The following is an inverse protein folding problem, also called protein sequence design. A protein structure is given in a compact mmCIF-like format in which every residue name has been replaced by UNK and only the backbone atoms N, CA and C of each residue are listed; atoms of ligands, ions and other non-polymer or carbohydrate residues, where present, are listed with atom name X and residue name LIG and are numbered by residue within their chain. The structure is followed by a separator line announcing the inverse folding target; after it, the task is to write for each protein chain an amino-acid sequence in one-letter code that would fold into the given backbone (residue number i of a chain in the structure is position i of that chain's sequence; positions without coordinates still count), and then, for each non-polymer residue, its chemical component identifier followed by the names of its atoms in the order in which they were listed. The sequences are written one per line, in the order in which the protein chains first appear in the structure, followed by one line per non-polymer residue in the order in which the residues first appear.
data_IF_464783842818
#
_entry.id   IF_464783842818
#
_cell.length_a   1.000
_cell.length_b   1.000
_cell.length_c   1.000
_cell.angle_alpha   90.00
_cell.angle_beta   90.00
_cell.angle_gamma   90.00
#
_symmetry.space_group_name_H-M   'P 1'
#
loop_
_entity.id
_entity.type
_entity.pdbx_description
1 polymer ?
#
# COMPACT_ATOMS: atom_id res chain seq x y z
N UNK A 1 23.41 -66.45 57.07
CA UNK A 1 22.63 -65.90 56.64
C UNK A 1 22.74 -65.39 54.89
N UNK A 2 21.96 -66.45 54.42
CA UNK A 2 22.20 -66.45 52.73
C UNK A 2 22.04 -65.43 51.91
N UNK A 3 22.23 -64.62 50.61
CA UNK A 3 21.85 -63.48 49.77
C UNK A 3 20.31 -63.66 49.66
N UNK A 4 20.39 -65.12 49.47
CA UNK A 4 17.92 -65.11 49.82
C UNK A 4 17.69 -64.29 51.28
N UNK A 5 17.89 -64.69 52.29
CA UNK A 5 17.39 -64.23 53.37
C UNK A 5 17.30 -62.34 53.47
N UNK A 6 18.91 -61.80 52.73
CA UNK A 6 18.91 -60.19 52.35
C UNK A 6 17.49 -59.98 51.67
N UNK A 7 17.17 -60.38 50.27
CA UNK A 7 17.10 -60.28 49.57
C UNK A 7 15.06 -60.14 50.04
N UNK A 8 14.97 -61.50 50.81
CA UNK A 8 13.55 -61.52 51.83
C UNK A 8 13.33 -60.44 52.83
N UNK A 9 14.20 -59.97 53.47
CA UNK A 9 14.26 -58.47 54.20
C UNK A 9 13.93 -57.62 53.39
N UNK A 10 14.45 -57.12 52.21
CA UNK A 10 14.58 -55.40 51.76
C UNK A 10 13.13 -55.94 50.64
N UNK A 11 12.37 -56.88 50.49
CA UNK A 11 11.15 -57.38 49.38
C UNK A 11 10.28 -56.99 50.94
N UNK A 12 10.44 -57.53 52.14
CA UNK A 12 9.30 -57.28 53.02
C UNK A 12 9.18 -55.45 53.64
N UNK A 13 10.22 -55.28 53.73
CA UNK A 13 10.71 -54.05 53.76
C UNK A 13 9.63 -52.68 52.92
N UNK A 14 10.29 -52.84 51.64
CA UNK A 14 9.26 -52.53 50.44
C UNK A 14 8.17 -53.08 49.95
N UNK A 15 7.61 -53.78 50.78
CA UNK A 15 5.93 -54.80 50.35
C UNK A 15 6.00 -55.37 49.04
N UNK A 16 7.22 -55.65 48.69
CA UNK A 16 7.43 -56.12 47.13
C UNK A 16 6.89 -57.33 47.25
N UNK A 17 5.61 -58.02 47.99
CA UNK A 17 5.39 -59.26 47.74
C UNK A 17 4.20 -58.96 46.54
N UNK A 18 3.97 -60.13 46.11
CA UNK A 18 2.50 -60.34 45.11
C UNK A 18 1.34 -59.79 45.70
N UNK A 19 1.44 -60.35 47.35
CA UNK A 19 -0.21 -59.93 48.05
C UNK A 19 0.06 -58.01 47.84
N UNK A 20 1.06 -57.39 47.58
CA UNK A 20 0.65 -55.76 48.04
C UNK A 20 0.91 -55.51 46.21
N UNK A 21 0.90 -56.06 44.94
CA UNK A 21 1.33 -55.69 44.16
C UNK A 21 0.31 -54.86 43.39
N UNK A 22 -1.52 -55.29 43.58
CA UNK A 22 -2.25 -54.58 43.33
C UNK A 22 -2.51 -52.92 43.84
N UNK A 23 -1.85 -53.13 45.70
CA UNK A 23 -2.02 -51.69 46.15
C UNK A 23 -0.94 -50.33 45.57
N UNK A 24 0.23 -51.36 44.85
CA UNK A 24 1.23 -50.30 45.04
C UNK A 24 0.96 -50.09 42.91
N UNK A 25 0.47 -50.92 42.76
CA UNK A 25 -0.17 -50.26 41.17
C UNK A 25 -0.96 -49.75 41.05
N UNK A 26 -2.13 -49.36 42.13
CA UNK A 26 -2.70 -48.46 42.33
C UNK A 26 -2.21 -47.13 43.01
N UNK A 27 -1.54 -47.14 44.09
CA UNK A 27 -0.29 -46.10 43.91
C UNK A 27 0.38 -45.26 43.07
N UNK A 28 0.90 -46.25 42.28
CA UNK A 28 2.04 -45.37 41.01
C UNK A 28 0.79 -44.99 39.84
N UNK A 29 -0.13 -45.84 39.54
CA UNK A 29 -1.21 -45.39 38.69
C UNK A 29 -2.00 -44.37 39.22
N UNK A 30 -2.38 -43.96 40.40
CA UNK A 30 -3.23 -42.86 40.85
C UNK A 30 -2.49 -41.99 41.40
N UNK A 31 -0.81 -41.79 41.63
CA UNK A 31 -0.27 -41.01 41.49
C UNK A 31 0.10 -40.51 39.78
N UNK A 32 1.09 -40.99 38.86
CA UNK A 32 0.99 -40.89 37.44
C UNK A 32 -0.46 -40.27 36.90
N UNK A 33 -1.62 -40.47 37.47
CA UNK A 33 -2.73 -40.11 36.88
C UNK A 33 -2.82 -38.72 37.14
N UNK A 34 -2.61 -38.07 38.82
CA UNK A 34 -2.50 -37.12 39.61
C UNK A 34 -1.36 -36.04 38.69
N UNK A 35 -0.23 -36.58 38.70
CA UNK A 35 0.95 -36.04 38.07
C UNK A 35 0.22 -35.59 36.59
N UNK A 36 -0.15 -36.52 35.75
CA UNK A 36 -1.04 -36.57 34.14
C UNK A 36 -1.96 -35.65 34.08
N UNK A 37 -3.02 -35.46 35.47
CA UNK A 37 -3.57 -33.85 35.88
C UNK A 37 -2.88 -32.96 35.48
N UNK A 38 -2.66 -32.78 36.59
CA UNK A 38 -1.88 -31.32 36.74
C UNK A 38 -0.93 -31.09 35.49
N UNK A 39 -0.14 -31.84 34.96
CA UNK A 39 0.55 -31.12 33.08
C UNK A 39 -0.74 -31.01 32.17
N UNK A 40 -1.73 -31.63 32.55
CA UNK A 40 -2.85 -31.23 31.34
C UNK A 40 -3.47 -29.94 31.49
N UNK A 41 -4.07 -29.71 32.91
CA UNK A 41 -4.38 -28.46 33.47
C UNK A 41 -3.11 -27.43 33.61
N UNK A 42 -2.14 -27.35 33.60
CA UNK A 42 -1.20 -26.53 33.49
C UNK A 42 -1.01 -26.54 32.14
N UNK A 43 -0.96 -27.26 30.92
CA UNK A 43 -0.74 -27.27 29.52
C UNK A 43 -1.41 -26.25 28.62
N UNK A 44 -3.09 -26.68 29.65
CA UNK A 44 -3.74 -26.27 28.97
C UNK A 44 -4.46 -24.41 29.54
N UNK A 45 -3.91 -24.10 30.59
CA UNK A 45 -3.87 -23.15 31.42
C UNK A 45 -2.54 -22.27 30.48
N UNK A 46 -1.34 -23.05 30.45
CA UNK A 46 -0.46 -22.23 29.11
C UNK A 46 -0.85 -22.02 28.07
N UNK A 47 -1.82 -23.12 27.28
CA UNK A 47 -2.22 -22.69 25.75
C UNK A 47 -3.37 -21.44 25.83
N UNK A 48 -3.97 -21.33 26.75
CA UNK A 48 -4.80 -19.96 27.16
C UNK A 48 -4.25 -18.50 27.50
N UNK A 49 -3.33 -19.06 28.43
CA UNK A 49 -2.08 -17.95 28.41
C UNK A 49 -1.49 -17.30 26.93
N UNK A 50 -1.27 -18.06 26.52
CA UNK A 50 -0.22 -17.97 25.09
C UNK A 50 -1.05 -17.71 23.79
N UNK A 51 -2.59 -17.96 23.82
CA UNK A 51 -3.68 -17.74 23.02
C UNK A 51 -4.08 -16.26 23.68
N UNK A 52 -4.13 -15.52 24.36
CA UNK A 52 -4.27 -14.55 25.59
C UNK A 52 -2.94 -13.70 24.59
N UNK A 53 -1.73 -13.93 25.45
CA UNK A 53 -0.42 -12.74 24.78
C UNK A 53 -0.25 -12.99 23.24
N UNK A 54 -0.68 -13.96 22.44
CA UNK A 54 -1.10 -13.41 20.92
C UNK A 54 -2.26 -12.36 20.98
N UNK A 55 -3.26 -12.47 21.66
CA UNK A 55 -3.92 -11.67 21.01
C UNK A 55 -3.86 -10.60 21.81
N UNK A 56 -3.19 -10.15 22.33
CA UNK A 56 -2.55 -9.08 23.00
C UNK A 56 -1.39 -8.22 22.75
N UNK A 57 -0.48 -9.00 21.89
CA UNK A 57 0.79 -8.75 20.96
C UNK A 57 -0.15 -8.33 19.12
N UNK A 58 -0.55 -9.36 18.79
CA UNK A 58 -0.73 -8.86 17.79
C UNK A 58 -2.42 -8.15 17.12
N UNK A 59 -2.25 -7.17 16.41
CA UNK A 59 -3.10 -6.40 16.04
C UNK A 59 -3.99 -7.36 14.99
N UNK A 60 -5.33 -7.87 14.83
CA UNK A 60 -5.84 -8.80 14.27
C UNK A 60 -6.82 -8.44 13.65
N UNK A 61 -6.87 -8.40 12.54
CA UNK A 61 -8.47 -7.75 11.73
C UNK A 61 -8.56 -8.97 10.53
N UNK A 62 -10.08 -9.02 9.92
CA UNK A 62 -10.23 -9.77 9.07
C UNK A 62 -9.80 -9.01 7.38
N UNK A 63 -8.92 -9.55 6.97
CA UNK A 63 -8.82 -8.89 6.09
C UNK A 63 -9.32 -8.64 4.59
N UNK A 64 -10.30 -9.40 4.59
CA UNK A 64 -11.19 -9.00 3.21
C UNK A 64 -13.06 -9.35 4.12
N UNK A 65 -13.81 -8.16 3.12
CA UNK A 65 -15.57 -8.62 3.69
C UNK A 65 -16.34 -8.95 2.43
N UNK A 66 -17.32 -9.32 2.47
CA UNK A 66 -18.24 -9.37 1.36
C UNK A 66 -19.39 -8.62 2.27
N UNK A 67 -20.25 -8.18 1.59
CA UNK A 67 -21.15 -7.26 1.41
C UNK A 67 -22.53 -8.79 1.27
N UNK A 68 -23.61 -8.77 2.41
CA UNK A 68 -24.34 -9.58 2.42
C UNK A 68 -25.63 -9.82 1.36
N UNK A 69 -25.96 -8.79 0.70
CA UNK A 69 -26.94 -8.83 -0.31
C UNK A 69 -26.30 -8.63 -1.42
N UNK A 70 -25.46 -7.15 -1.48
CA UNK A 70 -25.11 -7.14 -2.63
C UNK A 70 -23.71 -7.73 -2.98
N UNK A 71 -23.51 -8.46 -2.34
CA UNK A 71 -21.96 -9.35 -2.96
C UNK A 71 -20.97 -8.44 -2.72
N UNK A 72 -20.43 -7.43 -2.56
CA UNK A 72 -20.26 -6.22 -2.83
C UNK A 72 -18.63 -6.72 -2.23
N UNK A 73 -17.79 -6.72 -2.73
CA UNK A 73 -16.24 -6.83 -2.02
C UNK A 73 -15.48 -5.83 -1.65
N UNK A 74 -14.37 -5.83 -0.87
CA UNK A 74 -13.38 -5.00 0.10
C UNK A 74 -12.49 -5.56 0.93
N UNK A 75 -11.62 -5.05 1.17
CA UNK A 75 -10.59 -5.24 1.83
C UNK A 75 -10.55 -4.18 3.31
N UNK A 76 -9.97 -4.69 4.44
CA UNK A 76 -9.48 -4.12 5.47
C UNK A 76 -8.28 -4.16 5.76
N UNK A 77 -7.90 -2.72 5.32
CA UNK A 77 -6.64 -2.20 5.00
C UNK A 77 -5.72 -2.22 6.20
N UNK A 78 -6.25 -1.85 7.86
CA UNK A 78 -5.94 -2.36 9.11
C UNK A 78 -7.00 -1.71 9.99
N UNK A 79 -5.92 -1.61 11.39
CA UNK A 79 -6.40 -1.17 12.68
C UNK A 79 -5.63 -0.13 12.73
N UNK A 80 -5.63 1.19 13.26
CA UNK A 80 -4.93 2.15 13.50
C UNK A 80 -5.24 2.92 14.91
N UNK A 81 -4.18 3.39 15.53
CA UNK A 81 -4.62 3.74 17.06
C UNK A 81 -4.10 5.18 17.39
N UNK A 82 -4.49 6.21 18.24
CA UNK A 82 -3.92 7.09 18.46
C UNK A 82 -2.36 6.71 19.58
N UNK A 83 -1.88 7.43 20.36
CA UNK A 83 -0.50 6.86 20.99
C UNK A 83 -1.55 6.75 22.68
N UNK A 84 -2.39 6.64 23.07
CA UNK A 84 -2.82 6.81 24.38
C UNK A 84 -4.31 4.72 23.77
N UNK A 85 -4.28 4.60 22.84
CA UNK A 85 -5.33 3.81 22.50
C UNK A 85 -6.79 3.99 22.99
N UNK A 86 -6.88 4.88 22.78
CA UNK A 86 -8.65 5.68 23.16
C UNK A 86 -9.14 5.83 22.09
N UNK A 87 -8.24 6.07 20.79
CA UNK A 87 -9.38 5.77 19.59
C UNK A 87 -8.64 4.75 18.79
N UNK A 88 -9.59 4.38 18.13
CA UNK A 88 -9.14 3.84 16.79
C UNK A 88 -9.90 3.88 15.69
N UNK A 89 -9.02 3.23 13.89
CA UNK A 89 -9.25 3.30 12.84
C UNK A 89 -9.26 2.57 12.79
N UNK A 90 -10.84 1.40 11.68
CA UNK A 90 -10.95 0.61 11.39
C UNK A 90 -10.80 1.28 9.85
N UNK A 91 -9.77 1.01 8.96
CA UNK A 91 -10.04 1.71 7.16
C UNK A 91 -10.25 0.46 6.44
N UNK A 92 -10.88 0.77 5.59
CA UNK A 92 -11.38 0.04 4.69
C UNK A 92 -11.70 0.31 3.56
N UNK A 93 -11.45 -0.39 2.42
CA UNK A 93 -12.08 0.16 0.95
C UNK A 93 -12.76 -0.78 0.18
N UNK A 94 -13.10 -0.67 -0.65
CA UNK A 94 -14.12 -1.52 -1.32
C UNK A 94 -13.61 -1.47 -3.01
N UNK A 95 -13.96 -2.46 -3.70
CA UNK A 95 -13.23 -2.75 -4.97
C UNK A 95 -13.49 -1.45 -5.99
N UNK A 96 -12.80 -0.82 -6.81
CA UNK A 96 -13.01 -0.01 -7.90
C UNK A 96 -14.04 -0.04 -8.53
N UNK A 97 -15.38 -1.04 -8.29
CA UNK A 97 -16.07 -1.18 -9.26
C UNK A 97 -17.58 -1.10 -8.42
N UNK A 98 -17.43 -1.29 -6.97
CA UNK A 98 -18.21 -0.97 -6.41
C UNK A 98 -18.86 -0.10 -6.43
N UNK A 99 -20.28 -0.24 -6.39
CA UNK A 99 -21.56 0.94 -6.18
C UNK A 99 -21.65 1.51 -4.72
N UNK A 100 -21.29 2.05 -4.12
CA UNK A 100 -21.49 2.46 -2.63
C UNK A 100 -21.89 3.81 -2.14
N UNK A 101 -22.30 4.39 -1.11
CA UNK A 101 -22.84 4.85 -0.76
C UNK A 101 -22.13 6.07 -0.58
N UNK A 102 -21.66 7.31 -0.86
CA UNK A 102 -20.90 8.62 -0.50
C UNK A 102 -21.02 9.19 0.38
N UNK A 103 -22.28 8.56 0.77
CA UNK A 103 -22.68 9.61 2.08
C UNK A 103 -22.69 8.73 3.50
N UNK A 104 -21.82 9.13 4.01
CA UNK A 104 -22.05 8.24 5.41
C UNK A 104 -23.13 8.28 6.28
N UNK A 105 -24.24 9.28 6.00
CA UNK A 105 -25.06 8.89 7.06
C UNK A 105 -26.54 7.55 6.40
N UNK A 106 -26.16 6.95 5.39
CA UNK A 106 -26.32 5.87 4.90
C UNK A 106 -25.94 4.58 5.58
N UNK A 107 -25.06 4.71 6.28
CA UNK A 107 -24.66 3.59 6.91
C UNK A 107 -24.55 3.98 8.92
N UNK A 108 -24.83 2.24 9.27
CA UNK A 108 -24.71 2.11 10.96
C UNK A 108 -23.80 1.38 11.17
N UNK A 109 -23.39 1.09 12.52
CA UNK A 109 -22.81 0.23 13.08
C UNK A 109 -23.17 -0.38 14.32
N UNK A 110 -23.16 -2.05 13.87
CA UNK A 110 -23.19 -2.76 15.32
C UNK A 110 -21.84 -3.35 16.05
N UNK A 111 -21.24 -2.62 17.69
CA UNK A 111 -20.01 -3.40 18.34
C UNK A 111 -20.40 -4.30 19.21
N UNK A 112 -20.11 -5.48 19.03
CA UNK A 112 -19.84 -6.42 19.96
C UNK A 112 -18.94 -6.80 20.58
N UNK A 113 -18.35 -7.51 21.38
CA UNK A 113 -17.30 -8.32 22.14
C UNK A 113 -17.20 -9.60 21.22
N UNK A 114 -16.15 -10.66 21.09
CA UNK A 114 -15.77 -11.76 20.59
C UNK A 114 -15.35 -12.04 21.69
N UNK A 115 -15.36 -13.87 21.81
CA UNK A 115 -14.46 -14.70 22.66
C UNK A 115 -13.73 -15.47 21.55
N UNK A 116 -12.30 -15.96 21.73
CA UNK A 116 -11.71 -16.72 20.65
C UNK A 116 -12.45 -17.58 19.98
N UNK A 117 -13.12 -18.27 20.16
CA UNK A 117 -14.44 -18.61 18.86
C UNK A 117 -15.17 -18.34 17.75
N UNK A 118 -14.71 -16.76 18.15
CA UNK A 118 -15.65 -15.79 17.27
C UNK A 118 -17.35 -15.75 17.70
N UNK A 119 -17.06 -16.20 18.98
CA UNK A 119 -19.06 -16.02 19.34
C UNK A 119 -19.11 -14.67 20.59
N UNK A 120 -20.27 -13.93 19.83
CA UNK A 120 -20.05 -12.57 20.31
C UNK A 120 -20.51 -12.77 22.37
N UNK A 121 -19.62 -11.93 22.62
CA UNK A 121 -19.90 -11.34 24.48
C UNK A 121 -19.92 -9.72 24.59
N UNK A 122 -20.24 -9.59 25.87
CA UNK A 122 -19.85 -8.24 26.53
C UNK A 122 -18.61 -7.51 25.93
N UNK A 123 -19.00 -6.02 25.77
CA UNK A 123 -18.01 -5.43 25.51
C UNK A 123 -17.09 -5.15 26.72
N UNK A 124 -16.03 -5.25 26.53
CA UNK A 124 -14.54 -5.02 28.27
C UNK A 124 -14.49 -3.50 28.46
N UNK A 125 -14.77 -2.81 27.42
CA UNK A 125 -14.18 -1.48 27.29
C UNK A 125 -15.40 -0.47 27.26
N UNK A 126 -15.87 0.25 28.29
CA UNK A 126 -17.16 0.89 28.47
C UNK A 126 -16.96 2.57 27.77
N UNK A 127 -18.30 2.65 27.22
CA UNK A 127 -18.68 4.07 26.74
C UNK A 127 -17.98 4.18 25.16
N UNK A 128 -17.65 3.08 24.66
CA UNK A 128 -17.31 3.26 23.05
C UNK A 128 -17.82 3.74 22.62
N UNK A 129 -17.70 5.35 21.39
CA UNK A 129 -18.68 5.58 20.63
C UNK A 129 -17.99 5.66 19.64
N UNK A 130 -18.73 6.01 18.05
CA UNK A 130 -17.69 5.86 17.08
C UNK A 130 -18.82 6.77 15.76
N UNK A 131 -17.84 6.70 14.75
CA UNK A 131 -18.38 7.59 13.89
C UNK A 131 -17.79 6.76 12.59
N UNK A 132 -18.51 7.23 11.03
CA UNK A 132 -18.60 6.48 9.95
C UNK A 132 -17.94 8.05 9.20
N UNK A 133 -16.81 7.43 8.33
CA UNK A 133 -16.62 8.25 7.26
C UNK A 133 -16.41 7.76 6.52
N UNK A 134 -16.65 8.49 5.05
CA UNK A 134 -16.64 7.83 3.38
C UNK A 134 -15.68 8.84 2.87
N UNK A 135 -14.45 8.75 2.60
CA UNK A 135 -13.07 9.56 2.11
C UNK A 135 -13.85 9.65 0.66
N UNK A 136 -14.34 11.03 0.38
CA UNK A 136 -14.85 11.46 -0.75
C UNK A 136 -15.30 9.84 -2.18
N UNK A 137 -14.74 10.02 -2.75
CA UNK A 137 -15.06 9.12 -4.12
C UNK A 137 -14.30 7.97 -4.44
N UNK A 138 -13.33 8.02 -3.46
CA UNK A 138 -12.32 7.29 -3.22
C UNK A 138 -12.30 5.79 -3.23
N UNK A 139 -13.58 4.91 -2.57
CA UNK A 139 -13.99 4.10 -2.27
C UNK A 139 -13.52 3.29 -0.95
N UNK A 140 -12.97 4.61 -0.37
CA UNK A 140 -12.28 4.06 1.19
C UNK A 140 -13.52 4.46 2.48
N UNK A 141 -14.13 3.72 3.42
CA UNK A 141 -14.83 4.21 4.09
C UNK A 141 -13.87 4.16 5.54
N UNK A 142 -14.20 4.32 6.38
CA UNK A 142 -13.54 4.55 8.11
C UNK A 142 -14.56 4.01 8.84
N UNK A 143 -14.03 3.11 10.32
CA UNK A 143 -14.91 3.63 11.48
C UNK A 143 -14.00 3.67 12.40
N UNK A 144 -14.14 5.41 12.95
CA UNK A 144 -13.26 5.52 14.27
C UNK A 144 -14.13 5.27 15.45
N UNK A 145 -13.62 4.37 16.14
CA UNK A 145 -13.84 4.08 17.98
C UNK A 145 -13.44 5.25 18.78
N UNK A 146 -14.28 5.49 19.81
CA UNK A 146 -13.37 6.77 20.60
C UNK A 146 -13.80 6.12 22.14
N UNK A 147 -13.29 5.70 23.22
CA UNK A 147 -13.65 5.27 24.66
C UNK A 147 -12.60 6.35 25.59
N UNK A 148 -13.26 6.23 26.56
CA UNK A 148 -12.62 7.29 27.56
C UNK A 148 -11.15 6.35 28.52
N UNK A 149 -10.95 5.32 28.36
CA UNK A 149 -10.07 4.45 28.71
C UNK A 149 -9.19 3.61 27.33
N UNK A 150 -8.05 3.31 27.43
CA UNK A 150 -7.20 2.53 26.41
C UNK A 150 -8.31 1.69 26.19
N UNK A 151 -8.56 0.80 24.73
CA UNK A 151 -9.73 -0.23 24.69
C UNK A 151 -8.81 -1.58 25.11
N UNK A 152 -9.27 -2.53 25.80
CA UNK A 152 -9.55 -3.54 26.42
C UNK A 152 -8.82 -4.39 25.63
N UNK A 153 -7.71 -5.39 25.68
CA UNK A 153 -7.49 -6.69 24.41
C UNK A 153 -8.40 -7.53 24.40
N UNK A 154 -9.01 -7.30 23.66
CA UNK A 154 -10.60 -7.83 22.96
C UNK A 154 -10.60 -7.48 21.98
N UNK A 155 -11.07 -8.96 21.03
CA UNK A 155 -11.61 -9.17 19.41
C UNK A 155 -12.89 -8.50 19.92
N UNK A 156 -13.21 -7.01 18.84
CA UNK A 156 -14.38 -6.56 18.58
C UNK A 156 -15.07 -7.57 16.92
N UNK A 157 -16.49 -7.51 17.23
CA UNK A 157 -17.20 -7.83 15.67
C UNK A 157 -17.86 -6.58 15.48
N UNK A 158 -17.65 -6.29 14.57
CA UNK A 158 -17.61 -4.41 14.11
C UNK A 158 -18.62 -5.30 12.86
N UNK A 159 -20.03 -4.97 13.04
CA UNK A 159 -20.93 -5.18 11.75
C UNK A 159 -21.56 -4.02 11.13
N UNK A 160 -21.56 -3.19 10.15
CA UNK A 160 -21.67 -2.30 9.24
C UNK A 160 -23.11 -2.68 8.52
N UNK A 161 -23.84 -1.77 8.35
CA UNK A 161 -25.06 -1.87 7.67
C UNK A 161 -25.15 -0.52 6.72
N UNK A 162 -24.93 -1.07 5.12
CA UNK A 162 -25.68 -0.31 4.53
C UNK A 162 -27.08 -0.09 4.10
N UNK A 163 -27.64 1.13 4.35
CA UNK A 163 -29.22 1.42 4.64
C UNK A 163 -29.82 1.21 3.13
N UNK A 164 -28.75 2.35 2.22
CA UNK A 164 -29.04 2.59 0.60
C UNK A 164 -28.51 1.21 -0.14
N UNK A 165 -29.20 0.68 -0.72
CA UNK A 165 -29.17 -0.45 -1.64
C UNK A 165 -29.21 0.23 -2.78
N UNK A 166 -27.58 0.23 -3.57
CA UNK A 166 -27.27 0.81 -4.59
C UNK A 166 -26.76 0.02 -6.11
N UNK A 167 -26.77 -0.96 -5.14
CA UNK A 167 -26.19 -2.22 -6.54
C UNK A 167 -27.29 -3.41 -6.39
N UNK A 168 -27.78 -4.37 -7.44
CA UNK A 168 -28.23 -5.36 -7.33
C UNK A 168 -27.45 -6.54 -7.69
N UNK A 169 -27.95 -7.63 -6.91
CA UNK A 169 -27.34 -8.86 -7.63
C UNK A 169 -28.70 -10.24 -7.69
N UNK A 170 -28.10 -10.90 -8.71
CA UNK A 170 -29.56 -11.62 -9.19
C UNK A 170 -28.79 -13.22 -8.48
N UNK A 171 -27.99 -13.26 -7.74
CA UNK A 171 -26.86 -14.53 -7.62
C UNK A 171 -27.75 -14.81 -5.66
N UNK A 172 -28.74 -13.83 -5.09
CA UNK A 172 -29.34 -13.96 -4.12
C UNK A 172 -30.48 -15.19 -3.83
N UNK A 173 -31.03 -15.48 -5.07
CA UNK A 173 -32.16 -16.56 -5.21
C UNK A 173 -31.56 -18.02 -4.93
N UNK A 174 -29.75 -18.41 -5.13
CA UNK A 174 -29.69 -19.71 -5.38
C UNK A 174 -28.46 -19.90 -4.61
N UNK A 175 -28.00 -18.85 -3.63
CA UNK A 175 -26.63 -19.64 -2.53
C UNK A 175 -27.10 -18.59 -1.06
N UNK A 176 -28.21 -18.80 -0.36
CA UNK A 176 -27.87 -18.88 1.15
C UNK A 176 -26.75 -19.77 0.99
N UNK A 177 -25.64 -19.63 1.10
CA UNK A 177 -24.17 -20.32 1.36
C UNK A 177 -24.26 -20.11 3.26
N UNK A 178 -25.06 -21.24 4.02
CA UNK A 178 -25.64 -21.22 5.21
C UNK A 178 -24.25 -21.76 5.99
N UNK A 179 -22.99 -21.05 5.87
CA UNK A 179 -22.12 -21.11 6.96
C UNK A 179 -21.70 -20.05 7.33
N UNK A 180 -21.77 -18.97 6.76
CA UNK A 180 -21.64 -17.89 7.29
C UNK A 180 -22.72 -16.79 8.28
N UNK A 181 -23.38 -17.74 8.28
CA UNK A 181 -24.81 -17.69 8.93
C UNK A 181 -24.96 -18.02 9.82
N UNK A 182 -23.75 -17.96 11.19
CA UNK A 182 -24.41 -18.89 12.42
C UNK A 182 -24.90 -17.67 12.92
N UNK A 183 -26.35 -17.33 12.69
CA UNK A 183 -27.26 -17.50 14.00
C UNK A 183 -27.66 -15.74 13.72
N UNK A 184 -27.91 -14.94 12.59
CA UNK A 184 -28.18 -13.56 12.41
C UNK A 184 -29.12 -13.29 11.18
N UNK A 185 -30.66 -13.73 11.50
CA UNK A 185 -31.33 -13.35 9.90
C UNK A 185 -31.15 -12.05 9.86
N UNK A 186 -30.81 -11.09 10.17
CA UNK A 186 -29.89 -9.47 9.64
C UNK A 186 -29.30 -9.36 8.66
N UNK A 187 -28.67 -10.83 8.16
CA UNK A 187 -27.84 -10.86 7.25
C UNK A 187 -28.39 -10.55 5.79
N UNK A 188 -29.13 -11.83 5.67
CA UNK A 188 -30.52 -12.21 4.80
C UNK A 188 -31.20 -10.83 4.82
N UNK A 189 -31.90 -10.09 5.35
CA UNK A 189 -32.42 -8.90 5.15
C UNK A 189 -31.86 -7.40 4.92
N UNK A 190 -31.03 -7.15 5.14
CA UNK A 190 -29.90 -6.17 5.19
C UNK A 190 -28.85 -5.81 4.59
N UNK A 191 -28.47 -5.34 3.87
CA UNK A 191 -26.98 -5.18 3.25
C UNK A 191 -25.76 -4.97 4.06
N UNK A 192 -24.97 -6.13 4.80
CA UNK A 192 -24.28 -5.68 5.78
C UNK A 192 -23.18 -6.50 5.42
N UNK A 193 -21.72 -6.33 6.16
CA UNK A 193 -20.61 -7.14 6.15
C UNK A 193 -20.06 -6.89 7.75
N UNK A 194 -19.72 -8.02 8.18
CA UNK A 194 -18.73 -7.94 9.62
C UNK A 194 -17.32 -8.15 9.29
N UNK A 195 -16.71 -7.33 10.48
CA UNK A 195 -15.06 -7.12 10.36
C UNK A 195 -14.99 -7.52 12.00
N UNK A 196 -14.09 -8.43 12.29
CA UNK A 196 -13.11 -8.82 13.54
C UNK A 196 -11.97 -7.59 13.92
N UNK A 197 -12.27 -7.40 14.94
CA UNK A 197 -10.58 -6.22 14.98
C UNK A 197 -10.47 -6.44 15.83
N UNK A 198 -8.97 -6.42 17.10
CA UNK A 198 -8.23 -6.30 17.81
C UNK A 198 -8.03 -4.91 18.11
N UNK A 199 -8.22 -3.81 18.89
CA UNK A 199 -7.58 -2.49 18.94
C UNK A 199 -6.81 -2.39 19.64
N UNK A 200 -7.00 -3.42 21.66
CA UNK A 200 -6.26 -3.48 22.43
C UNK A 200 -4.60 -3.81 22.38
N UNK A 201 -4.65 -4.59 21.61
CA UNK A 201 -3.32 -5.66 20.72
C UNK A 201 -2.39 -4.31 21.22
N UNK A 202 -1.08 -4.56 21.52
CA UNK A 202 0.18 -3.70 21.38
C UNK A 202 0.78 -3.58 19.91
N UNK A 203 0.69 -4.77 19.13
CA UNK A 203 1.26 -4.71 17.56
C UNK A 203 0.07 -3.77 16.85
N UNK A 204 -0.68 -2.91 16.80
CA UNK A 204 -1.54 -2.31 16.15
C UNK A 204 -0.78 -1.19 15.94
N UNK A 205 -1.16 -0.53 14.22
CA UNK A 205 0.10 0.46 13.95
C UNK A 205 -0.75 2.03 14.99
N UNK A 206 0.30 2.68 14.97
CA UNK A 206 -0.05 4.01 15.20
C UNK A 206 -0.51 4.94 13.87
N UNK A 207 -0.97 5.87 14.19
CA UNK A 207 -1.19 6.99 13.08
C UNK A 207 -1.72 8.50 13.81
N UNK A 208 -0.93 9.61 13.37
CA UNK A 208 -0.66 10.75 13.79
C UNK A 208 -2.41 11.70 13.73
N UNK A 209 -2.67 11.28 13.14
CA UNK A 209 -4.11 11.81 12.97
C UNK A 209 -4.98 11.31 13.51
N UNK A 210 -4.85 10.15 14.43
CA UNK A 210 -5.62 10.07 15.75
C UNK A 210 -5.08 10.96 17.27
N UNK A 211 -4.19 11.28 16.89
CA UNK A 211 -3.31 11.68 18.05
C UNK A 211 -4.20 13.23 18.21
N UNK A 212 -4.50 13.72 16.95
CA UNK A 212 -5.07 15.09 17.06
C UNK A 212 -5.94 15.17 17.83
N UNK A 213 -6.51 16.67 18.51
CA UNK A 213 -8.19 16.54 19.17
C UNK A 213 -9.00 16.21 18.33
N UNK A 214 -9.20 16.68 17.17
CA UNK A 214 -10.22 16.36 16.32
C UNK A 214 -9.56 15.26 14.98
N UNK A 215 -9.93 14.37 14.79
CA UNK A 215 -9.80 13.54 13.59
C UNK A 215 -9.93 14.34 12.31
N UNK A 216 -9.14 14.27 11.87
CA UNK A 216 -8.88 14.64 10.27
C UNK A 216 -8.84 13.68 9.45
N UNK A 217 -9.83 13.45 8.51
CA UNK A 217 -9.75 12.49 7.71
C UNK A 217 -8.89 12.55 6.58
N UNK A 218 -8.24 13.89 6.10
CA UNK A 218 -7.34 13.43 5.20
C UNK A 218 -6.24 13.18 5.81
N UNK A 219 -5.56 13.60 6.76
CA UNK A 219 -4.39 13.36 7.25
C UNK A 219 -4.47 11.81 7.50
N UNK A 220 -5.45 11.52 7.96
CA UNK A 220 -5.60 9.98 8.14
C UNK A 220 -5.21 9.28 6.95
N UNK A 221 -6.30 9.69 5.74
CA UNK A 221 -6.49 8.91 4.21
C UNK A 221 -4.79 8.91 3.86
N UNK A 222 -4.25 10.15 4.12
CA UNK A 222 -2.86 10.09 3.92
C UNK A 222 -2.06 9.31 4.32
N UNK A 223 -2.16 9.22 5.22
CA UNK A 223 -1.12 8.75 6.19
C UNK A 223 -1.17 6.73 6.02
N UNK A 224 -2.50 6.30 5.48
CA UNK A 224 -3.09 5.43 5.83
C UNK A 224 -3.07 4.49 3.98
N UNK A 225 -3.34 5.54 3.23
CA UNK A 225 -3.38 4.98 1.89
C UNK A 225 -2.70 5.67 0.58
N UNK A 226 -2.34 6.42 0.86
CA UNK A 226 -1.76 7.53 -0.01
C UNK A 226 0.01 7.43 0.12
N UNK A 227 0.41 7.63 1.55
CA UNK A 227 1.85 7.11 1.65
C UNK A 227 2.82 6.41 1.33
N UNK A 228 2.68 5.16 1.67
CA UNK A 228 3.21 4.15 0.67
C UNK A 228 2.99 4.07 -1.15
N UNK A 229 1.76 4.68 -2.01
CA UNK A 229 2.12 4.96 -2.82
C UNK A 229 3.09 5.96 -3.34
N UNK A 230 2.94 7.37 -2.31
CA UNK A 230 3.77 8.32 -2.86
C UNK A 230 5.35 7.84 -2.94
N UNK A 231 5.50 7.00 -1.57
CA UNK A 231 6.85 6.40 -1.59
C UNK A 231 7.23 5.75 -2.81
N UNK A 232 6.60 5.06 -3.43
CA UNK A 232 6.56 3.88 -4.72
C UNK A 232 6.88 4.53 -5.65
N UNK A 233 5.40 6.02 -5.91
CA UNK A 233 6.20 7.16 -6.62
C UNK A 233 7.68 7.58 -6.93
N UNK A 234 8.30 8.14 -5.66
CA UNK A 234 9.12 8.49 -5.43
C UNK A 234 10.50 7.60 -6.15
N UNK A 235 10.29 6.30 -5.06
CA UNK A 235 11.31 4.97 -5.75
C UNK A 235 11.12 5.08 -7.68
N UNK A 236 9.90 5.03 -8.73
CA UNK A 236 9.92 4.64 -9.57
C UNK A 236 10.71 6.55 -10.39
N UNK A 237 10.37 7.53 -9.73
CA UNK A 237 11.01 8.76 -10.28
C UNK A 237 12.10 8.63 -10.23
N UNK A 238 12.92 8.00 -9.22
CA UNK A 238 14.67 8.18 -8.70
C UNK A 238 15.25 6.96 -9.45
N UNK A 239 14.62 5.91 -10.11
CA UNK A 239 15.00 4.92 -11.14
C UNK A 239 14.78 5.69 -12.39
N UNK A 240 13.92 6.78 -13.05
CA UNK A 240 13.43 6.80 -14.25
C UNK A 240 14.94 7.89 -14.47
N UNK A 241 15.04 9.00 -13.27
CA UNK A 241 15.96 9.87 -13.41
C UNK A 241 17.13 9.25 -13.23
N UNK A 242 17.94 8.08 -12.41
CA UNK A 242 18.80 7.05 -13.02
C UNK A 242 19.56 6.95 -14.14
N UNK A 243 17.98 6.09 -15.02
CA UNK A 243 18.24 5.92 -16.73
C UNK A 243 18.58 6.91 -17.31
N UNK A 244 17.80 8.53 -17.26
CA UNK A 244 18.07 9.15 -17.75
C UNK A 244 19.36 10.06 -18.11
N UNK A 245 20.06 9.71 -16.16
CA UNK A 245 21.36 10.27 -16.36
C UNK A 245 22.50 9.07 -16.83
N UNK A 246 21.94 8.19 -17.10
CA UNK A 246 22.72 7.11 -18.02
C UNK A 246 22.51 7.40 -19.43
N UNK A 247 21.52 7.62 -20.56
CA UNK A 247 21.20 8.12 -21.64
C UNK A 247 22.21 9.31 -21.65
N UNK A 248 22.09 10.51 -20.79
CA UNK A 248 22.69 11.55 -20.90
C UNK A 248 24.35 11.21 -20.97
N UNK A 249 24.81 10.35 -20.25
CA UNK A 249 26.34 9.73 -20.32
C UNK A 249 26.42 8.82 -21.53
N UNK A 250 25.83 8.15 -22.53
CA UNK A 250 26.03 7.32 -23.37
C UNK A 250 25.71 8.65 -24.52
N UNK A 251 24.81 9.76 -25.02
CA UNK A 251 25.34 10.92 -25.49
C UNK A 251 26.36 11.32 -25.46
N UNK A 252 26.75 11.53 -24.33
CA UNK A 252 28.21 12.78 -24.37
C UNK A 252 28.92 11.86 -24.82
N UNK A 253 29.10 10.73 -24.60
CA UNK A 253 30.42 9.61 -24.76
C UNK A 253 30.31 9.62 -26.64
N UNK A 254 29.24 8.85 -27.38
CA UNK A 254 29.05 8.83 -28.73
C UNK A 254 29.06 10.25 -29.86
N UNK A 255 28.98 11.22 -28.82
CA UNK A 255 29.08 12.44 -29.24
C UNK A 255 30.66 12.93 -29.12
N UNK A 256 31.45 12.07 -28.62
CA UNK A 256 33.07 11.99 -28.87
C UNK A 256 33.61 11.11 -29.66
N UNK A 257 32.37 9.99 -30.09
CA UNK A 257 33.13 9.03 -30.74
C UNK A 257 32.89 9.51 -31.90
N UNK A 258 31.70 10.40 -31.93
CA UNK A 258 31.66 11.09 -33.73
C UNK A 258 32.48 11.82 -33.96
N UNK A 259 33.29 12.76 -32.87
CA UNK A 259 34.38 14.12 -33.63
C UNK A 259 36.10 12.94 -33.76
N UNK A 260 35.75 11.89 -33.43
CA UNK A 260 36.89 11.42 -33.78
C UNK A 260 37.23 10.02 -34.61
N UNK A 261 35.60 9.62 -35.17
CA UNK A 261 35.74 8.68 -35.91
C UNK A 261 35.63 9.34 -37.10
N UNK A 262 37.04 8.45 -38.17
CA UNK A 262 37.01 8.96 -39.69
C UNK A 262 36.99 7.61 -40.56
N UNK A 263 36.18 8.15 -41.60
CA UNK A 263 36.64 7.00 -43.14
C UNK A 263 37.49 7.61 -43.87
N UNK A 264 38.17 7.48 -44.32
CA UNK A 264 38.93 7.92 -45.64
C UNK A 264 39.01 9.45 -45.62
N UNK A 265 39.32 9.89 -44.78
CA UNK A 265 39.16 11.49 -44.21
C UNK A 265 38.05 12.11 -43.83
N UNK A 266 37.16 11.12 -44.11
CA UNK A 266 35.55 11.90 -44.14
C UNK A 266 35.33 11.58 -42.51
N UNK A 267 34.60 12.59 -42.04
CA UNK A 267 33.59 12.42 -41.14
C UNK A 267 32.12 12.77 -40.77
N UNK A 268 31.55 13.00 -39.79
CA UNK A 268 30.29 13.20 -39.43
C UNK A 268 30.63 15.13 -38.82
N UNK A 269 29.78 15.95 -39.22
CA UNK A 269 29.80 16.78 -38.84
C UNK A 269 28.88 16.56 -37.38
N UNK A 270 29.25 17.37 -36.20
CA UNK A 270 28.10 17.91 -34.86
C UNK A 270 26.89 17.79 -35.08
N UNK A 271 26.36 16.61 -35.04
CA UNK A 271 24.59 17.12 -35.30
C UNK A 271 23.98 17.77 -34.36
N UNK A 272 23.13 19.08 -35.00
CA UNK A 272 22.28 20.09 -33.94
C UNK A 272 21.22 19.39 -33.01
N UNK A 273 21.74 19.12 -31.81
CA UNK A 273 20.76 18.57 -31.17
C UNK A 273 19.29 19.21 -30.42
N UNK A 274 18.54 18.77 -30.65
CA UNK A 274 16.97 18.74 -30.35
C UNK A 274 16.66 19.70 -29.43
N UNK A 275 16.05 20.71 -29.59
CA UNK A 275 15.86 21.25 -28.01
C UNK A 275 15.13 21.10 -26.69
N UNK A 276 14.60 19.74 -26.56
CA UNK A 276 13.49 19.14 -25.71
C UNK A 276 15.08 18.65 -24.72
N UNK A 277 16.28 18.36 -25.99
CA UNK A 277 17.41 17.88 -25.07
C UNK A 277 18.77 18.49 -24.44
N UNK A 278 18.62 19.52 -25.36
CA UNK A 278 20.07 20.51 -25.49
C UNK A 278 19.85 21.06 -24.36
N UNK A 279 21.24 21.11 -23.35
CA UNK A 279 21.20 21.06 -22.22
C UNK A 279 20.86 20.88 -20.89
N UNK A 280 20.09 19.54 -20.89
CA UNK A 280 19.47 18.88 -19.92
C UNK A 280 20.39 18.08 -19.52
N UNK A 281 20.39 18.06 -17.92
CA UNK A 281 21.48 17.43 -16.83
C UNK A 281 20.60 16.46 -15.85
N UNK A 282 20.97 15.70 -15.25
CA UNK A 282 20.76 14.79 -14.15
C UNK A 282 21.92 14.82 -13.50
N UNK A 283 21.59 15.89 -11.95
CA UNK A 283 22.80 16.15 -11.10
C UNK A 283 22.04 14.87 -9.63
N UNK A 284 23.34 15.23 -8.52
CA UNK A 284 22.45 13.97 -7.82
C UNK A 284 23.24 12.75 -7.77
N UNK A 285 23.22 11.91 -6.64
CA UNK A 285 23.56 10.80 -6.25
C UNK A 285 22.40 9.68 -6.37
N UNK A 286 22.35 8.43 -6.79
CA UNK A 286 21.34 7.61 -6.87
C UNK A 286 21.63 6.94 -5.49
N UNK A 287 20.75 5.68 -5.28
CA UNK A 287 20.44 4.82 -3.67
C UNK A 287 21.67 4.59 -3.54
N UNK A 288 21.89 3.70 -4.80
CA UNK A 288 23.22 3.00 -4.78
C UNK A 288 24.57 3.58 -4.33
N UNK A 289 25.00 5.14 -4.61
CA UNK A 289 25.59 6.04 -4.83
C UNK A 289 25.64 6.62 -3.03
N UNK A 290 24.67 6.86 -2.55
CA UNK A 290 24.41 7.23 -1.58
C UNK A 290 25.13 7.28 -0.66
N UNK A 291 25.89 8.11 0.60
CA UNK A 291 26.25 6.84 2.08
C UNK A 291 24.98 7.11 3.11
N UNK A 292 24.27 7.65 2.63
CA UNK A 292 22.74 7.73 3.69
C UNK A 292 21.77 6.35 3.11
N UNK A 293 21.61 6.40 2.09
CA UNK A 293 20.48 5.13 1.34
C UNK A 293 20.02 6.06 0.56
N UNK A 294 19.71 6.93 0.16
CA UNK A 294 18.49 8.68 0.19
C UNK A 294 19.26 8.57 -1.59
N UNK A 295 18.29 8.89 -2.20
CA UNK A 295 18.86 9.51 -3.64
C UNK A 295 18.64 11.34 -4.09
N UNK A 296 19.37 11.93 -4.27
CA UNK A 296 19.50 13.29 -4.49
C UNK A 296 19.38 13.52 -5.84
N UNK A 297 18.80 12.33 -6.89
CA UNK A 297 18.58 12.78 -8.16
C UNK A 297 17.88 13.80 -8.85
N UNK A 298 18.11 14.93 -9.59
CA UNK A 298 17.49 15.78 -9.61
C UNK A 298 17.47 16.15 -11.37
N UNK A 299 16.62 16.35 -12.57
CA UNK A 299 16.66 16.71 -13.72
C UNK A 299 16.14 18.47 -13.57
N UNK A 300 17.76 18.58 -14.66
CA UNK A 300 17.59 20.17 -14.79
C UNK A 300 17.33 20.32 -16.41
N UNK A 301 16.42 20.57 -17.03
CA UNK A 301 15.92 21.01 -18.29
C UNK A 301 15.67 22.66 -18.32
N UNK A 302 15.16 22.63 -19.74
CA UNK A 302 14.91 24.25 -20.01
C UNK A 302 13.56 24.18 -20.15
N UNK A 303 13.11 22.92 -20.82
CA UNK A 303 12.27 22.62 -21.82
C UNK A 303 11.74 21.15 -21.69
N UNK A 304 10.11 20.98 -20.91
CA UNK A 304 9.41 19.79 -20.70
C UNK A 304 8.74 19.92 -21.98
N UNK A 305 8.55 18.21 -21.96
CA UNK A 305 7.90 17.50 -22.90
C UNK A 305 6.05 18.11 -23.25
N UNK A 306 5.51 18.42 -24.32
CA UNK A 306 4.33 18.49 -24.63
C UNK A 306 3.43 17.86 -23.48
N UNK A 307 2.30 18.29 -22.55
CA UNK A 307 1.80 17.99 -21.67
C UNK A 307 2.30 17.38 -20.57
N UNK A 308 3.81 17.35 -20.13
CA UNK A 308 4.33 16.96 -19.33
C UNK A 308 4.63 18.03 -17.97
N UNK A 309 5.02 17.78 -17.00
CA UNK A 309 5.34 18.51 -16.09
C UNK A 309 6.70 18.32 -15.57
N UNK A 310 6.75 20.01 -14.68
CA UNK A 310 8.29 20.37 -13.86
C UNK A 310 7.90 21.00 -12.88
N UNK A 311 8.22 20.21 -11.53
CA UNK A 311 8.23 20.68 -10.75
C UNK A 311 9.14 19.77 -9.51
N UNK A 312 9.60 20.59 -8.51
CA UNK A 312 10.59 19.79 -7.61
C UNK A 312 9.57 18.44 -6.16
N UNK A 313 9.61 17.94 -6.83
CA UNK A 313 8.65 16.84 -6.00
C UNK A 313 9.30 16.40 -4.55
N UNK A 314 10.28 16.38 -4.09
CA UNK A 314 11.14 16.17 -3.20
C UNK A 314 11.18 17.37 -1.97
N UNK A 315 10.68 18.74 -2.18
CA UNK A 315 10.61 19.73 -1.58
C UNK A 315 9.36 19.88 -0.70
N UNK A 316 8.69 18.37 -0.71
CA UNK A 316 7.11 18.16 0.10
C UNK A 316 6.91 17.29 -0.17
N UNK A 317 5.26 17.32 0.12
CA UNK A 317 4.81 15.91 -0.16
C UNK A 317 3.36 16.09 -0.69
N UNK A 318 2.52 15.19 -1.01
CA UNK A 318 1.27 14.91 -1.69
C UNK A 318 0.66 15.66 -0.32
N UNK A 319 0.56 15.28 0.61
CA UNK A 319 -0.35 16.08 1.90
C UNK A 319 0.08 17.52 2.18
N UNK A 320 0.98 18.09 1.52
CA UNK A 320 1.63 19.45 1.47
C UNK A 320 0.95 20.26 0.57
N UNK A 321 0.96 19.44 -1.41
CA UNK A 321 0.38 19.55 -2.39
C UNK A 321 1.41 20.30 -3.38
N UNK A 322 1.25 19.67 -4.37
CA UNK A 322 2.04 20.03 -5.17
C UNK A 322 1.07 20.83 -6.34
N UNK A 323 0.30 20.49 -6.25
CA UNK A 323 -0.88 21.50 -7.53
C UNK A 323 -0.82 22.72 -7.31
N UNK A 324 -0.72 23.10 -5.62
CA UNK A 324 -0.65 24.91 -5.19
C UNK A 324 0.63 25.45 -5.81
N UNK A 325 1.88 24.59 -6.00
CA UNK A 325 3.04 25.45 -6.98
C UNK A 325 2.81 25.52 -8.43
N UNK A 326 2.06 24.62 -9.10
CA UNK A 326 1.89 24.39 -10.24
C UNK A 326 1.06 24.99 -10.99
N UNK A 327 0.11 25.31 -10.23
CA UNK A 327 -1.77 25.97 -10.97
C UNK A 327 -1.28 27.31 -10.99
N UNK A 328 -1.40 27.79 -12.08
CA UNK A 328 -1.82 29.09 -12.10
C UNK A 328 -2.70 30.03 -11.39
N UNK A 329 -2.27 31.69 -10.71
CA UNK A 329 -3.79 31.95 -9.87
C UNK A 329 -4.03 32.59 -10.69
N UNK A 330 -5.63 32.01 -9.68
CA UNK A 330 -7.01 32.35 -10.91
C UNK A 330 -7.35 30.70 -11.76
N UNK A 331 -6.43 29.83 -11.62
CA UNK A 331 -6.89 28.93 -12.64
C UNK A 331 -7.64 28.19 -11.70
N UNK A 332 -8.70 26.62 -11.87
CA UNK A 332 -8.74 25.58 -11.69
C UNK A 332 -7.66 24.32 -11.78
N UNK A 333 -7.46 23.79 -10.90
CA UNK A 333 -6.23 22.28 -11.34
C UNK A 333 -7.25 21.68 -12.24
N UNK A 334 -8.55 21.04 -12.26
CA UNK A 334 -9.00 20.35 -13.23
C UNK A 334 -9.01 21.22 -15.09
N UNK A 335 -9.12 22.82 -14.68
CA UNK A 335 -8.55 23.21 -16.46
C UNK A 335 -6.98 22.92 -16.25
N UNK A 336 -6.38 23.57 -15.79
CA UNK A 336 -4.79 23.25 -15.87
C UNK A 336 -4.35 21.71 -16.49
N UNK A 337 -5.16 20.48 -15.41
CA UNK A 337 -4.44 19.21 -16.00
C UNK A 337 -5.49 18.96 -17.49
N UNK A 338 -6.37 19.42 -18.03
CA UNK A 338 -7.28 19.01 -18.96
C UNK A 338 -6.01 20.11 -20.34
N UNK A 339 -5.93 21.35 -19.78
CA UNK A 339 -4.66 22.06 -20.89
C UNK A 339 -3.98 21.22 -21.12
N UNK A 340 -2.77 20.94 -19.99
CA UNK A 340 -2.04 19.56 -20.26
C UNK A 340 -1.99 18.69 -21.13
N UNK A 341 -3.26 17.45 -20.85
CA UNK A 341 -3.52 16.81 -21.71
C UNK A 341 -3.96 17.01 -23.27
N UNK A 342 -4.42 18.27 -24.08
CA UNK A 342 -4.51 18.94 -24.59
C UNK A 342 -2.93 19.56 -25.43
N UNK A 343 -2.25 19.74 -24.90
CA UNK A 343 -0.93 20.03 -25.12
C UNK A 343 -0.36 18.78 -25.46
N UNK A 344 -0.32 17.67 -25.29
CA UNK A 344 0.39 16.34 -25.70
C UNK A 344 -0.74 15.64 -26.87
N UNK A 345 -1.83 16.14 -27.43
CA UNK A 345 -2.78 15.76 -28.21
C UNK A 345 -2.13 16.04 -29.77
N UNK A 346 -1.90 17.87 -29.23
CA UNK A 346 -1.14 18.29 -30.36
C UNK A 346 -0.08 18.38 -31.27
N UNK A 347 0.20 17.68 -30.06
CA UNK A 347 2.67 17.05 -30.55
C UNK A 347 2.36 16.47 -31.52
N UNK A 348 2.70 17.15 -32.69
CA UNK A 348 2.47 15.93 -34.00
C UNK A 348 3.87 15.57 -34.00
N UNK A 349 5.42 15.66 -33.07
CA UNK A 349 6.19 15.08 -33.05
C UNK A 349 6.44 13.78 -31.52
N UNK A 350 6.22 12.38 -32.20
CA UNK A 350 6.35 11.48 -31.39
C UNK A 350 7.79 11.27 -31.18
N UNK A 351 8.99 12.12 -31.66
CA UNK A 351 10.19 11.99 -31.18
C UNK A 351 10.98 12.96 -30.77
N UNK A 352 10.23 13.95 -31.16
CA UNK A 352 10.73 15.18 -30.31
C UNK A 352 11.61 16.35 -30.78
N UNK A 353 11.64 15.95 -32.36
CA UNK A 353 12.80 16.44 -32.79
C UNK A 353 14.00 15.68 -33.62
N UNK A 354 13.83 14.19 -32.83
CA UNK A 354 15.14 13.21 -33.10
C UNK A 354 15.08 12.98 -34.61
N UNK A 355 13.68 12.64 -35.00
CA UNK A 355 13.88 11.91 -36.05
C UNK A 355 14.18 13.64 -37.15
N UNK A 356 14.22 14.64 -37.29
CA UNK A 356 15.05 15.47 -37.88
C UNK A 356 16.13 15.82 -37.94
N UNK A 357 16.71 15.17 -37.55
CA UNK A 357 18.40 14.89 -37.26
C UNK A 357 18.68 14.65 -38.50
N UNK A 358 19.91 15.84 -38.83
CA UNK A 358 20.65 15.71 -40.33
C UNK A 358 21.80 15.21 -39.74
N UNK A 359 22.32 14.07 -40.73
CA UNK A 359 23.98 13.58 -40.40
C UNK A 359 24.51 13.61 -41.54
N UNK A 360 24.72 15.04 -41.61
CA UNK A 360 25.99 15.48 -42.55
C UNK A 360 27.34 15.30 -42.80
N UNK A 361 27.91 14.63 -43.31
CA UNK A 361 29.44 14.27 -43.49
C UNK A 361 30.04 15.58 -43.76
N UNK A 362 31.64 15.36 -43.73
CA UNK A 362 32.53 16.73 -44.13
C UNK A 362 32.69 17.24 -45.31
N UNK A 363 32.22 16.26 -46.18
CA UNK A 363 31.73 16.48 -47.55
C UNK A 363 30.45 16.95 -48.47
N UNK A 364 29.83 17.38 -46.84
CA UNK A 364 27.95 18.36 -47.39
C UNK A 364 27.31 16.92 -47.70
N UNK A 365 27.35 15.37 -48.13
CA UNK A 365 26.77 14.69 -47.98
C UNK A 365 25.83 14.51 -46.93
N UNK A 366 24.76 13.26 -46.88
CA UNK A 366 23.79 13.11 -45.75
C UNK A 366 24.49 11.68 -45.60
N UNK A 367 24.60 11.18 -44.51
CA UNK A 367 25.12 10.11 -44.20
C UNK A 367 23.41 8.62 -44.28
N UNK A 368 23.25 9.44 -43.91
CA UNK A 368 21.06 8.40 -43.50
C UNK A 368 20.72 8.52 -44.91
N UNK A 369 20.58 9.40 -46.12
CA UNK A 369 19.98 8.98 -47.14
C UNK A 369 20.80 9.09 -48.16
N UNK A 370 22.06 9.48 -48.28
CA UNK A 370 22.94 9.17 -49.40
C UNK A 370 23.86 8.60 -49.64
N UNK A 371 23.71 7.56 -48.16
CA UNK A 371 24.50 5.46 -48.67
C UNK A 371 23.44 4.67 -47.76
N UNK A 372 23.95 3.70 -48.91
CA UNK A 372 23.07 2.72 -48.10
C UNK A 372 23.76 2.01 -47.12
N UNK A 373 22.67 1.84 -46.13
CA UNK A 373 22.82 0.95 -45.10
C UNK A 373 24.05 -0.45 -44.83
N UNK A 374 24.15 -1.24 -46.17
CA UNK A 374 25.12 -2.18 -46.89
C UNK A 374 27.01 -1.81 -47.04
N UNK A 375 26.66 -0.19 -47.17
CA UNK A 375 27.91 0.15 -47.72
C UNK A 375 29.09 0.05 -46.33
N UNK A 376 29.88 -1.36 -46.64
CA UNK A 376 31.12 -1.59 -45.49
C UNK A 376 32.07 -0.64 -45.46
N UNK A 377 32.13 0.40 -46.34
CA UNK A 377 33.38 1.60 -46.39
C UNK A 377 32.64 2.74 -44.93
N UNK A 378 31.87 2.62 -44.61
CA UNK A 378 31.11 3.95 -44.20
C UNK A 378 30.60 3.32 -42.82
N UNK A 379 30.67 1.71 -42.44
CA UNK A 379 30.08 1.35 -41.52
C UNK A 379 30.42 1.91 -40.17
N UNK A 380 31.59 2.34 -39.93
CA UNK A 380 31.87 2.84 -38.80
C UNK A 380 31.35 4.21 -38.28
N UNK A 381 31.14 5.01 -38.93
CA UNK A 381 30.44 6.54 -39.20
C UNK A 381 28.83 6.05 -38.71
N UNK A 382 28.39 5.00 -40.00
CA UNK A 382 26.83 4.96 -39.39
C UNK A 382 26.49 3.93 -38.00
N UNK A 383 27.65 3.35 -37.42
CA UNK A 383 27.25 2.66 -36.26
C UNK A 383 26.92 3.59 -34.69
N UNK A 384 28.51 4.76 -35.34
CA UNK A 384 28.34 6.28 -34.17
C UNK A 384 27.32 6.55 -34.84
N UNK A 385 26.47 7.48 -35.89
CA UNK A 385 25.24 7.87 -36.32
C UNK A 385 24.16 7.05 -35.27
N UNK A 386 24.10 5.26 -35.66
CA UNK A 386 23.15 4.95 -34.89
C UNK A 386 23.10 4.73 -33.44
N UNK A 387 24.61 4.52 -32.49
CA UNK A 387 24.30 4.47 -31.75
C UNK A 387 24.06 6.08 -30.64
N UNK A 388 24.39 7.19 -31.20
CA UNK A 388 23.97 8.19 -30.59
C UNK A 388 22.61 8.77 -31.34
N UNK A 389 21.79 8.40 -32.65
CA UNK A 389 20.29 8.65 -32.44
C UNK A 389 19.57 7.71 -31.45
N UNK A 390 20.29 6.44 -31.45
CA UNK A 390 19.25 5.43 -30.35
C UNK A 390 19.19 6.41 -28.38
N UNK A 391 20.84 6.63 -28.19
CA UNK A 391 20.62 7.36 -26.99
C UNK A 391 20.00 8.79 -26.88
N UNK A 392 19.57 9.15 -28.24
CA UNK A 392 18.59 10.31 -28.00
C UNK A 392 17.35 10.10 -28.08
N UNK A 393 17.00 8.76 -28.23
CA UNK A 393 15.49 8.62 -28.42
C UNK A 393 15.24 7.82 -27.05
N UNK A 394 16.31 7.38 -26.74
CA UNK A 394 16.40 6.54 -25.26
C UNK A 394 16.02 7.76 -24.05
N UNK A 395 16.93 8.62 -24.69
CA UNK A 395 16.73 9.83 -23.29
C UNK A 395 15.19 10.40 -23.46
N UNK A 396 14.76 11.14 -24.39
CA UNK A 396 13.61 11.33 -25.05
C UNK A 396 12.41 10.44 -24.70
N UNK A 397 12.28 9.06 -24.47
CA UNK A 397 11.24 8.71 -24.56
C UNK A 397 11.59 8.74 -22.74
N UNK A 398 12.48 8.22 -21.92
CA UNK A 398 12.47 8.91 -20.66
C UNK A 398 11.93 9.54 -19.91
N UNK A 399 12.52 11.10 -20.46
CA UNK A 399 11.96 12.40 -20.41
C UNK A 399 10.58 12.31 -20.05
N UNK A 400 9.91 11.87 -21.48
CA UNK A 400 8.78 11.82 -21.80
C UNK A 400 7.54 11.31 -20.34
N UNK A 401 8.52 9.70 -19.89
CA UNK A 401 7.68 8.60 -19.25
C UNK A 401 7.69 9.85 -18.03
N UNK A 402 8.86 10.64 -17.25
CA UNK A 402 9.79 10.92 -16.22
C UNK A 402 8.62 12.13 -15.56
N UNK A 403 8.24 13.07 -17.29
CA UNK A 403 7.46 14.33 -17.38
C UNK A 403 5.96 14.16 -17.13
N UNK A 404 5.44 13.52 -18.14
CA UNK A 404 4.21 13.27 -18.31
C UNK A 404 3.46 11.96 -17.54
N UNK A 405 3.92 10.43 -17.29
CA UNK A 405 3.55 9.95 -16.76
C UNK A 405 3.59 10.16 -15.04
N UNK A 406 4.88 9.72 -14.70
CA UNK A 406 5.53 9.36 -13.10
C UNK A 406 5.09 10.60 -12.36
N UNK A 407 5.36 11.85 -12.92
CA UNK A 407 5.23 13.14 -12.29
C UNK A 407 3.31 13.43 -12.18
N UNK A 408 2.33 12.67 -13.16
CA UNK A 408 1.21 13.00 -13.43
C UNK A 408 0.76 12.17 -12.38
N UNK A 409 0.82 10.96 -12.25
CA UNK A 409 0.94 9.94 -11.05
C UNK A 409 0.61 10.40 -9.46
N UNK A 410 2.10 10.96 -9.41
CA UNK A 410 2.18 11.45 -8.00
C UNK A 410 1.09 12.57 -8.04
N UNK A 411 0.46 13.45 -9.23
CA UNK A 411 -0.43 14.49 -8.80
C UNK A 411 -1.90 13.84 -8.70
N UNK A 412 -2.65 12.82 -9.08
CA UNK A 412 -3.01 12.00 -9.41
C UNK A 412 -3.62 11.50 -7.39
N UNK A 413 -2.60 11.51 -7.21
CA UNK A 413 -2.58 11.30 -5.53
C UNK A 413 -2.54 11.87 -4.80
N UNK A 414 -2.57 13.31 -5.36
CA UNK A 414 -2.97 14.90 -4.51
C UNK A 414 -4.63 14.49 -5.13
N UNK A 415 -4.74 14.56 -6.32
CA UNK A 415 -6.22 14.90 -6.53
C UNK A 415 -7.30 13.77 -6.05
N UNK A 416 -6.96 12.93 -5.27
CA UNK A 416 -7.48 12.29 -4.27
C UNK A 416 -7.69 12.57 -2.75
N UNK A 417 -6.42 12.99 -2.60
CA UNK A 417 -6.60 13.83 -1.30
C UNK A 417 -7.49 15.00 -0.94
N UNK A 418 -7.25 16.01 -2.34
CA UNK A 418 -8.42 16.97 -2.06
C UNK A 418 -9.63 16.47 -2.54
N UNK A 419 -10.09 15.60 -3.57
CA UNK A 419 -11.15 14.78 -3.01
C UNK A 419 -11.75 14.23 -1.86
N UNK A 420 -11.09 14.16 -0.86
CA UNK A 420 -10.97 13.93 0.42
C UNK A 420 -11.46 14.42 1.38
N UNK A 421 -10.64 16.04 1.25
CA UNK A 421 -10.84 17.22 2.02
C UNK A 421 -12.00 17.89 1.33
N UNK A 422 -12.88 17.38 0.44
CA UNK A 422 -13.58 18.04 -0.23
C UNK A 422 -14.87 17.94 -0.01
N UNK A 423 -15.12 16.05 -0.07
CA UNK A 423 -16.03 15.72 -0.03
C UNK A 423 -15.77 14.05 0.86
N UNK A 424 -15.65 14.36 1.73
CA UNK A 424 -15.82 13.75 3.03
C UNK A 424 -16.87 14.06 3.99
N UNK A 425 -17.58 12.77 4.03
CA UNK A 425 -19.14 12.48 4.86
C UNK A 425 -19.18 11.74 6.18
N UNK A 426 -19.20 12.42 7.03
CA UNK A 426 -19.18 12.15 8.12
C UNK A 426 -21.04 11.68 9.16
N UNK A 427 -20.89 10.24 10.04
CA UNK A 427 -22.03 10.40 10.37
C UNK A 427 -21.86 9.96 12.14
N UNK A 428 -21.76 10.45 12.98
CA UNK A 428 -21.44 10.68 14.12
C UNK A 428 -22.65 10.20 15.27
N UNK A 429 -22.31 9.76 16.53
CA UNK A 429 -23.26 9.61 17.76
C UNK A 429 -24.23 8.64 18.19
N UNK A 430 -24.76 8.53 18.76
CA UNK A 430 -25.58 7.59 18.58
C UNK A 430 -26.66 6.97 17.67
N UNK A 431 -27.24 7.65 17.21
CA UNK A 431 -27.47 6.92 15.75
C UNK A 431 -26.61 6.67 14.84
N UNK A 432 -24.95 6.37 14.58
CA UNK A 432 -24.84 5.79 13.99
C UNK A 432 -24.20 4.27 14.57
N UNK A 433 -23.67 3.93 16.00
CA UNK A 433 -23.44 3.46 16.44
C UNK A 433 -23.71 2.33 17.61
N UNK A 434 -24.08 1.31 17.34
CA UNK A 434 -25.05 0.58 18.71
C UNK A 434 -24.44 0.05 19.36
N UNK A 435 -23.79 -0.02 20.61
CA UNK A 435 -22.82 -0.95 21.56
C UNK A 435 -23.83 -1.90 22.35
N UNK A 436 -23.63 -3.03 22.68
CA UNK A 436 -24.11 -4.55 23.23
C UNK A 436 -22.90 -4.62 24.38
N UNK A 437 -23.61 -4.06 25.65
CA UNK A 437 -22.65 -4.17 26.94
C UNK A 437 -22.91 -5.29 27.53
#
# INVERSE_FOLDING_TARGET
MSINDRFAEFTKAFRLDSHHAIERFGLFVGALTLIGAFVLIASGVSALMAGRDTLAQTGLWTPKFTTSKTQLSGVVDGIYTDSQKTKVLVMMHFDDRAKISYNATDYRAFLLGSDEELKSERLRTPGITGSFYVFGATGYVGVVLEAEQSFAPQVLNLTIRANAELSFSNTATDRANSEEATGDKSFAKYDQWRVFVNPGASGSAKIDALDAAVFDPARAYYEVALKSQEDQAHDELDEKLGEMRTNLTQISSYSKDLATTKVDGLFLRQPVIPAIIAGDRVTGETKVESKTGEATLALHTSKVVPGGFEFDWRSGNVGDGYLDQLVPKGESYVEFLQKKTSESSDANSISGGIGDIEWVLSNGKNLATDYRTSDITLRPLATVMNNLSQAYQDYYANKSTYQSDLLLDLLKLEVDLRDVRSNTTIHTGEAFLVTYY
#
